data_IF_248904454517
#
_entry.id   IF_248904454517
#
_cell.length_a   1.000
_cell.length_b   1.000
_cell.length_c   1.000
_cell.angle_alpha   90.00
_cell.angle_beta   90.00
_cell.angle_gamma   90.00
#
_symmetry.space_group_name_H-M   'P 1'
#
loop_
_entity.id
_entity.type
_entity.pdbx_description
1 polymer ?
#
# COMPACT_ATOMS: atom_id res chain seq x y z
N UNK A 1 -7.49 1.48 -11.33
CA UNK A 1 -6.85 1.13 -9.92
C UNK A 1 -6.36 2.35 -9.41
N UNK A 2 -6.45 3.96 -9.60
CA UNK A 2 -5.69 5.11 -9.68
C UNK A 2 -5.74 5.16 -8.01
N UNK A 3 -7.83 5.39 -7.84
CA UNK A 3 -8.21 5.58 -6.39
C UNK A 3 -7.55 4.56 -5.37
N UNK A 4 -7.17 3.51 -5.78
CA UNK A 4 -6.56 2.84 -4.50
C UNK A 4 -5.15 2.85 -4.32
N UNK A 5 -4.42 3.38 -5.45
CA UNK A 5 -2.71 4.06 -4.90
C UNK A 5 -2.95 5.15 -4.28
N UNK A 6 -3.71 6.40 -4.71
CA UNK A 6 -4.06 7.41 -4.06
C UNK A 6 -4.02 6.80 -2.23
N UNK A 7 -5.14 5.91 -2.16
CA UNK A 7 -5.48 5.63 -0.51
C UNK A 7 -4.52 5.78 -0.23
N UNK A 8 -3.61 4.45 -0.70
CA UNK A 8 -2.46 3.92 0.00
C UNK A 8 -1.34 5.04 0.42
N UNK A 9 -1.09 5.84 -0.59
CA UNK A 9 -0.26 7.05 -0.62
C UNK A 9 -0.63 8.28 0.79
N UNK A 10 -2.00 7.87 0.60
CA UNK A 10 -2.36 8.97 1.72
C UNK A 10 -2.63 8.94 2.82
N UNK A 11 -2.57 7.50 3.26
CA UNK A 11 -2.61 6.90 4.37
C UNK A 11 -1.26 6.91 4.52
N UNK A 12 -0.71 6.46 3.95
CA UNK A 12 1.08 6.34 4.15
C UNK A 12 2.07 7.59 4.83
N UNK A 13 1.63 8.87 4.02
CA UNK A 13 2.02 9.91 4.37
C UNK A 13 1.97 9.99 5.91
N UNK A 14 0.79 10.19 6.57
CA UNK A 14 0.16 10.43 8.19
C UNK A 14 1.12 9.33 8.96
N UNK A 15 2.61 8.97 8.31
CA UNK A 15 3.26 8.30 9.24
C UNK A 15 3.92 8.36 10.80
N UNK A 16 3.41 9.20 11.64
CA UNK A 16 2.97 9.28 12.90
C UNK A 16 2.12 8.31 13.29
N UNK A 17 2.40 6.76 12.91
CA UNK A 17 1.36 5.99 13.73
C UNK A 17 0.55 5.86 15.15
N UNK A 18 0.96 6.68 15.60
CA UNK A 18 0.50 6.55 16.91
C UNK A 18 -1.09 7.63 16.83
N UNK A 19 -1.11 8.48 15.74
CA UNK A 19 -2.43 9.12 15.66
C UNK A 19 -3.47 8.61 14.42
N UNK A 20 -3.09 7.65 14.08
CA UNK A 20 -3.81 7.04 12.94
C UNK A 20 -4.86 6.63 13.34
N UNK A 21 -5.91 6.36 12.94
CA UNK A 21 -7.55 5.51 13.85
C UNK A 21 -7.17 4.17 13.25
N UNK A 22 -7.89 3.36 14.43
CA UNK A 22 -8.20 1.44 13.17
C UNK A 22 -8.32 1.57 12.59
N UNK A 23 -9.60 2.13 11.44
CA UNK A 23 -10.62 2.29 10.76
C UNK A 23 -9.40 2.93 9.76
N UNK A 24 -8.88 3.96 9.76
CA UNK A 24 -7.56 4.27 8.67
C UNK A 24 -6.15 2.62 8.40
N UNK A 25 -6.23 2.39 9.72
CA UNK A 25 -5.01 0.98 9.55
C UNK A 25 -5.84 0.28 9.09
N UNK A 26 -6.62 -0.59 8.82
CA UNK A 26 -7.88 -1.59 8.26
C UNK A 26 -7.45 -1.28 6.90
N UNK A 27 -8.25 0.20 6.55
CA UNK A 27 -8.26 0.95 4.93
C UNK A 27 -6.85 0.75 4.63
N UNK A 28 -6.01 1.39 4.88
CA UNK A 28 -4.79 1.10 4.43
C UNK A 28 -4.27 -0.06 4.22
N UNK A 29 -4.19 -1.46 4.66
CA UNK A 29 -3.73 -2.53 4.66
C UNK A 29 -4.69 -3.18 3.95
N UNK A 30 -6.01 -3.15 3.70
CA UNK A 30 -7.19 -3.54 2.60
C UNK A 30 -6.74 -2.94 1.17
N UNK A 31 -6.07 -1.94 1.45
CA UNK A 31 -5.53 -0.77 -0.12
C UNK A 31 -4.55 -1.42 -0.53
N UNK A 32 -3.11 -1.57 0.62
CA UNK A 32 -2.03 -2.00 0.50
C UNK A 32 -2.02 -3.74 -0.41
N UNK A 33 -2.73 -4.41 -0.07
CA UNK A 33 -2.77 -5.52 0.08
C UNK A 33 -3.89 -6.11 -1.73
N UNK A 34 -4.65 -5.24 -2.08
CA UNK A 34 -5.50 -4.96 -3.09
C UNK A 34 -4.25 -4.42 -4.06
N UNK A 35 -3.81 -3.62 -4.02
CA UNK A 35 -2.73 -3.09 -4.92
C UNK A 35 -1.41 -4.01 -5.22
N UNK A 36 -0.90 -4.39 -4.24
CA UNK A 36 0.01 -5.92 -4.31
C UNK A 36 -0.44 -6.78 -4.56
N UNK A 37 -1.43 -6.89 -4.95
CA UNK A 37 -2.27 -8.39 -5.66
C UNK A 37 -1.92 -7.57 -7.54
N UNK A 38 -2.56 -6.48 -7.29
CA UNK A 38 -2.73 -6.44 -8.84
C UNK A 38 -1.03 -6.07 -9.49
N UNK A 39 -0.25 -5.25 -8.56
CA UNK A 39 0.84 -5.45 -8.96
C UNK A 39 2.12 -6.41 -9.28
N UNK A 40 1.41 -7.49 -8.70
CA UNK A 40 2.09 -9.25 -8.59
C UNK A 40 1.71 -9.78 -9.96
N UNK A 41 0.28 -9.68 -10.71
CA UNK A 41 -0.48 -9.68 -11.69
C UNK A 41 0.46 -9.19 -12.72
N UNK A 42 0.81 -7.56 -12.81
CA UNK A 42 0.87 -6.98 -13.87
C UNK A 42 2.88 -7.35 -14.06
N UNK A 43 3.52 -7.24 -12.91
CA UNK A 43 4.77 -7.92 -12.69
C UNK A 43 5.40 -9.34 -13.21
N UNK A 44 4.02 -10.30 -12.99
CA UNK A 44 4.32 -11.83 -12.96
C UNK A 44 5.33 -11.87 -11.99
N UNK A 45 5.37 -11.62 -11.09
CA UNK A 45 5.97 -11.75 -9.67
C UNK A 45 5.46 -12.36 -8.66
N UNK A 46 5.62 -12.74 -7.27
CA UNK A 46 4.52 -13.27 -5.79
C UNK A 46 4.27 -11.70 -5.41
N UNK A 47 3.21 -12.25 -4.72
CA UNK A 47 2.54 -10.82 -3.69
C UNK A 47 3.65 -11.24 -2.79
N UNK A 48 4.11 -11.25 -2.18
CA UNK A 48 5.56 -10.93 -1.21
C UNK A 48 6.34 -9.83 -1.87
N UNK A 49 6.72 -10.80 -3.17
CA UNK A 49 7.58 -9.76 -3.84
C UNK A 49 7.54 -8.06 -4.31
N UNK A 50 5.98 -8.55 -4.30
CA UNK A 50 5.18 -7.43 -5.03
C UNK A 50 4.93 -6.33 -3.88
N UNK A 51 4.71 -7.08 -2.94
CA UNK A 51 4.43 -5.92 -1.53
C UNK A 51 5.70 -5.45 -1.27
N UNK A 52 7.36 -6.03 -1.39
CA UNK A 52 8.14 -5.31 -0.57
C UNK A 52 8.46 -4.19 -2.06
N UNK A 53 8.58 -4.33 -3.28
CA UNK A 53 8.69 -3.81 -4.38
C UNK A 53 7.74 -2.59 -3.70
N UNK A 54 6.74 -2.71 -3.72
CA UNK A 54 5.53 -1.69 -3.51
C UNK A 54 6.25 -0.41 -1.67
N UNK A 55 6.62 -1.45 -0.87
CA UNK A 55 6.94 -0.57 -0.09
C UNK A 55 8.09 -0.35 0.18
N UNK A 56 9.52 -0.28 -0.98
CA UNK A 56 10.33 0.64 -1.02
C UNK A 56 10.04 1.51 -2.03
N UNK A 57 9.32 1.51 -3.44
CA UNK A 57 8.89 2.56 -3.54
C UNK A 57 7.62 3.96 -3.00
N UNK A 58 7.38 3.22 -1.89
CA UNK A 58 6.64 4.43 -1.09
C UNK A 58 7.61 5.33 0.06
N UNK A 59 8.43 4.40 0.04
CA UNK A 59 9.98 5.44 1.42
C UNK A 59 10.72 5.93 0.25
N UNK A 60 10.73 5.39 -1.28
CA UNK A 60 11.44 6.53 -2.29
C UNK A 60 10.93 7.65 -2.40
N UNK A 61 9.53 7.58 -2.46
CA UNK A 61 8.77 8.35 -2.75
C UNK A 61 8.20 9.98 -1.43
#
# INVERSE_FOLDING_TARGET
PVSIAEVVRDLHRRTNQAEQSYSERQMYQAALERLAREFAAIEKIDQEAAATKLEDLMDAA
#
